data_IF_796629756779
#
_entry.id   IF_796629756779
#
_cell.length_a   1.000
_cell.length_b   1.000
_cell.length_c   1.000
_cell.angle_alpha   90.00
_cell.angle_beta   90.00
_cell.angle_gamma   90.00
#
_symmetry.space_group_name_H-M   'P 1'
#
loop_
_entity.id
_entity.type
_entity.pdbx_description
1 polymer ?
#
# COMPACT_ATOMS: atom_id res chain seq x y z
N UNK A 1 17.72 -0.32 -21.77
CA UNK A 1 19.46 -0.23 -21.41
C UNK A 1 19.96 -0.13 -22.74
N UNK A 2 20.24 -1.42 -24.06
CA UNK A 2 20.27 -2.15 -25.20
C UNK A 2 20.23 -0.58 -25.88
N UNK A 3 19.36 -0.19 -26.43
CA UNK A 3 18.98 0.52 -27.16
C UNK A 3 19.58 1.95 -26.70
N UNK A 4 19.69 2.43 -25.41
CA UNK A 4 20.69 3.81 -25.42
C UNK A 4 22.27 3.45 -25.10
N UNK A 5 22.30 2.20 -24.70
CA UNK A 5 23.93 1.69 -25.19
C UNK A 5 24.78 2.45 -26.62
N UNK A 6 23.33 1.56 -27.64
CA UNK A 6 23.81 2.13 -28.74
C UNK A 6 23.75 3.47 -29.34
N UNK A 7 23.37 4.63 -28.46
CA UNK A 7 23.43 5.42 -29.08
C UNK A 7 23.98 6.84 -28.04
N UNK A 8 24.29 6.16 -27.01
CA UNK A 8 24.96 6.55 -26.02
C UNK A 8 26.51 7.19 -26.99
N UNK A 9 26.92 8.29 -26.31
CA UNK A 9 28.11 8.39 -27.15
C UNK A 9 29.45 7.53 -26.47
N UNK A 10 30.38 7.11 -26.96
CA UNK A 10 31.25 5.92 -26.78
C UNK A 10 31.81 6.35 -25.06
N UNK A 11 31.89 7.44 -24.60
CA UNK A 11 33.27 7.99 -23.37
C UNK A 11 32.04 6.85 -22.03
N UNK A 12 30.28 6.91 -22.38
CA UNK A 12 30.06 5.75 -22.02
C UNK A 12 30.39 4.33 -22.15
N UNK A 13 30.55 3.87 -20.69
CA UNK A 13 31.40 2.27 -20.64
C UNK A 13 29.99 1.79 -20.63
N UNK A 14 29.26 2.38 -19.51
CA UNK A 14 27.71 1.61 -19.16
C UNK A 14 26.47 2.21 -18.77
N UNK A 15 25.05 1.63 -19.23
CA UNK A 15 24.06 1.84 -18.70
C UNK A 15 23.77 1.52 -17.35
N UNK A 16 23.00 2.04 -16.38
CA UNK A 16 22.79 1.45 -14.98
C UNK A 16 21.18 1.64 -15.50
N UNK A 17 20.34 0.60 -14.88
CA UNK A 17 19.06 0.33 -15.15
C UNK A 17 18.48 -0.77 -13.99
N UNK A 18 17.17 -0.42 -13.59
CA UNK A 18 16.57 -1.10 -12.79
C UNK A 18 15.88 -2.90 -13.68
N UNK A 19 16.24 -3.76 -12.97
CA UNK A 19 15.38 -5.23 -13.43
C UNK A 19 14.44 -5.28 -13.30
N UNK A 20 13.52 -6.31 -13.40
CA UNK A 20 11.80 -6.79 -13.07
C UNK A 20 12.18 -7.61 -11.86
N UNK A 21 13.22 -7.62 -10.90
CA UNK A 21 13.19 -7.42 -9.56
C UNK A 21 14.38 -6.33 -8.67
N UNK A 22 14.01 -4.91 -9.23
CA UNK A 22 14.18 -4.20 -8.77
C UNK A 22 15.45 -3.69 -8.32
N UNK A 23 16.11 -4.40 -8.71
CA UNK A 23 17.80 -4.62 -8.46
C UNK A 23 18.53 -3.33 -9.23
N UNK A 24 19.65 -3.48 -9.23
CA UNK A 24 20.34 -2.02 -9.65
C UNK A 24 21.60 -3.28 -10.79
N UNK A 25 21.32 -2.83 -11.84
CA UNK A 25 21.91 -3.34 -12.55
C UNK A 25 22.88 -2.32 -13.48
N UNK A 26 23.98 -2.56 -14.28
CA UNK A 26 24.49 -2.25 -15.04
C UNK A 26 24.61 -2.93 -16.44
N UNK A 27 24.73 -2.42 -17.71
CA UNK A 27 24.86 -3.23 -18.61
C UNK A 27 25.96 -2.74 -19.48
N UNK A 28 27.32 -3.68 -19.78
CA UNK A 28 28.47 -2.69 -20.31
C UNK A 28 28.42 -2.66 -21.58
N UNK A 29 29.60 -1.55 -21.95
CA UNK A 29 29.42 -1.73 -23.44
C UNK A 29 30.59 -2.77 -23.89
N UNK A 30 31.60 -2.76 -23.29
CA UNK A 30 32.88 -3.42 -23.30
C UNK A 30 32.24 -5.30 -24.05
N UNK A 31 31.41 -5.70 -22.96
CA UNK A 31 31.14 -7.37 -23.03
C UNK A 31 29.36 -7.39 -23.06
N UNK A 32 28.40 -6.49 -23.46
CA UNK A 32 27.38 -6.44 -23.85
C UNK A 32 26.29 -7.27 -22.45
N UNK A 33 27.07 -7.39 -21.29
CA UNK A 33 26.57 -7.86 -20.06
C UNK A 33 26.09 -7.31 -18.90
N UNK A 34 24.43 -7.57 -18.56
CA UNK A 34 24.47 -7.08 -17.63
C UNK A 34 25.09 -7.55 -15.70
N UNK A 35 25.22 -6.97 -15.53
CA UNK A 35 25.94 -7.07 -13.70
C UNK A 35 25.71 -6.56 -12.90
N UNK A 36 25.49 -6.79 -11.32
CA UNK A 36 25.09 -5.76 -10.19
C UNK A 36 25.79 -4.63 -10.51
N UNK A 37 25.52 -3.51 -10.34
CA UNK A 37 26.05 -2.12 -10.01
C UNK A 37 27.13 -1.98 -8.59
N UNK A 38 26.88 -2.76 -7.95
CA UNK A 38 27.57 -2.88 -6.36
C UNK A 38 29.05 -3.78 -6.62
N UNK A 39 29.43 -4.39 -7.89
CA UNK A 39 30.17 -5.21 -8.21
C UNK A 39 31.06 -4.73 -9.70
N UNK A 40 30.30 -3.32 -9.78
CA UNK A 40 31.13 -2.52 -11.23
C UNK A 40 31.94 -1.70 -10.70
N UNK A 41 33.14 -1.81 -11.15
CA UNK A 41 34.09 -0.30 -10.72
C UNK A 41 34.43 0.84 -12.21
N UNK A 42 33.37 0.61 -12.41
CA UNK A 42 32.79 1.75 -13.10
C UNK A 42 32.56 3.26 -12.69
N UNK A 43 33.59 4.39 -12.85
CA UNK A 43 33.20 5.60 -12.10
C UNK A 43 31.53 5.98 -12.31
N UNK A 44 30.73 6.65 -11.36
CA UNK A 44 29.80 7.81 -11.76
C UNK A 44 29.99 8.57 -13.35
N UNK A 45 30.81 9.06 -13.45
CA UNK A 45 30.88 9.74 -14.38
C UNK A 45 31.03 9.34 -15.87
N UNK A 46 31.52 8.15 -16.03
CA UNK A 46 31.47 6.97 -17.15
C UNK A 46 30.46 6.27 -17.44
N UNK A 47 29.04 6.54 -17.08
CA UNK A 47 27.85 5.78 -16.80
C UNK A 47 26.95 6.23 -17.20
N UNK A 48 26.01 6.01 -17.83
CA UNK A 48 24.68 6.94 -18.14
C UNK A 48 23.37 6.24 -17.45
N UNK A 49 22.66 6.67 -15.93
CA UNK A 49 21.91 6.30 -15.56
C UNK A 49 20.35 6.66 -15.72
N UNK A 50 19.43 5.51 -16.59
CA UNK A 50 18.39 5.56 -17.04
C UNK A 50 16.82 5.42 -15.61
N UNK A 51 16.40 6.45 -15.26
CA UNK A 51 15.18 5.67 -14.49
C UNK A 51 13.78 6.01 -15.40
N UNK A 52 12.93 4.49 -14.99
CA UNK A 52 11.87 4.89 -15.73
C UNK A 52 10.61 5.77 -14.33
N UNK A 53 9.31 5.92 -14.90
CA UNK A 53 8.74 6.37 -13.72
C UNK A 53 8.65 6.43 -12.49
N UNK A 54 8.53 4.94 -12.13
CA UNK A 54 7.96 3.76 -11.30
C UNK A 54 9.41 4.04 -10.12
N UNK A 55 10.47 3.69 -10.79
CA UNK A 55 11.53 3.64 -10.08
C UNK A 55 12.48 5.55 -9.96
N UNK A 56 11.63 6.07 -9.79
CA UNK A 56 12.14 7.55 -9.37
C UNK A 56 11.82 7.40 -7.93
N UNK A 57 10.95 6.88 -7.17
CA UNK A 57 11.05 6.44 -5.54
C UNK A 57 11.76 5.45 -4.84
N UNK A 58 12.21 5.59 -3.99
CA UNK A 58 12.96 4.54 -3.13
C UNK A 58 14.23 3.99 -3.02
N UNK A 59 14.74 4.54 -4.47
CA UNK A 59 16.14 4.30 -5.02
C UNK A 59 17.20 5.25 -5.21
N UNK A 60 18.53 4.80 -4.64
CA UNK A 60 19.53 5.57 -3.91
C UNK A 60 20.83 5.17 -5.11
N UNK A 61 21.14 6.02 -6.14
CA UNK A 61 21.98 5.94 -7.21
C UNK A 61 22.94 6.85 -7.23
N UNK A 62 23.92 7.23 -6.48
CA UNK A 62 24.84 8.28 -6.75
C UNK A 62 25.23 8.61 -8.07
N UNK A 63 24.93 10.07 -8.32
CA UNK A 63 25.57 10.36 -9.60
C UNK A 63 26.65 10.68 -9.38
N UNK A 64 27.39 11.43 -10.65
CA UNK A 64 28.86 12.58 -10.54
C UNK A 64 28.35 13.78 -9.97
N UNK A 65 29.54 14.45 -9.41
CA UNK A 65 29.17 15.34 -9.01
C UNK A 65 28.78 16.79 -9.66
N UNK A 66 29.52 16.66 -10.93
CA UNK A 66 29.10 17.38 -12.16
C UNK A 66 27.59 16.56 -13.31
N UNK A 67 27.00 15.74 -12.78
CA UNK A 67 26.35 15.14 -14.10
C UNK A 67 25.11 16.08 -14.09
N UNK A 68 24.70 15.45 -15.24
CA UNK A 68 23.19 16.45 -16.31
C UNK A 68 22.51 15.50 -16.26
N UNK A 69 21.39 15.78 -15.55
CA UNK A 69 20.11 15.38 -15.94
C UNK A 69 19.29 15.69 -16.96
N UNK A 70 18.63 14.71 -17.60
CA UNK A 70 17.58 14.92 -18.39
C UNK A 70 16.05 14.75 -17.83
N UNK A 71 15.13 15.70 -18.25
CA UNK A 71 13.98 14.94 -17.14
C UNK A 71 12.68 15.54 -18.19
N UNK A 72 11.94 14.37 -18.83
CA UNK A 72 11.10 14.54 -19.98
C UNK A 72 9.75 14.82 -19.22
N UNK A 73 9.33 15.81 -19.78
CA UNK A 73 7.84 16.30 -19.03
C UNK A 73 6.45 16.12 -19.85
N UNK A 74 5.45 15.43 -19.03
CA UNK A 74 4.46 14.60 -19.92
C UNK A 74 3.43 15.26 -19.39
N UNK A 75 2.11 15.25 -19.99
CA UNK A 75 0.97 15.70 -20.32
C UNK A 75 0.03 15.63 -18.89
N UNK A 76 0.42 14.75 -18.30
CA UNK A 76 -0.93 14.20 -17.10
C UNK A 76 0.38 14.46 -15.79
N UNK A 77 1.51 14.60 -15.98
CA UNK A 77 2.73 14.86 -14.55
C UNK A 77 2.50 15.93 -13.51
N UNK A 78 2.32 15.51 -12.45
CA UNK A 78 2.61 16.12 -11.52
C UNK A 78 3.46 16.99 -10.64
N UNK A 79 3.78 18.12 -10.56
CA UNK A 79 5.05 18.51 -9.12
C UNK A 79 6.00 17.44 -8.47
N UNK A 80 4.88 16.81 -7.91
CA UNK A 80 5.14 15.68 -7.63
C UNK A 80 6.15 13.95 -8.06
N UNK A 81 5.31 14.12 -9.00
CA UNK A 81 6.21 13.52 -10.06
C UNK A 81 8.00 13.63 -10.62
N UNK A 82 7.38 15.03 -10.77
CA UNK A 82 8.56 15.98 -11.28
C UNK A 82 9.76 16.18 -10.19
N UNK A 83 9.59 16.30 -8.92
CA UNK A 83 10.07 16.92 -8.01
C UNK A 83 10.73 15.16 -7.89
N UNK A 84 10.45 14.19 -7.27
CA UNK A 84 10.56 12.87 -7.44
C UNK A 84 12.16 12.76 -8.49
N UNK A 85 11.49 12.68 -9.64
CA UNK A 85 12.59 12.50 -10.50
C UNK A 85 13.74 13.34 -10.56
N UNK A 86 13.17 14.94 -10.39
CA UNK A 86 14.08 15.64 -10.49
C UNK A 86 15.24 15.75 -9.01
N UNK A 87 15.11 15.17 -8.36
CA UNK A 87 15.82 15.21 -6.45
C UNK A 87 16.38 13.68 -6.88
N UNK A 88 16.35 12.92 -7.83
CA UNK A 88 17.77 12.08 -8.06
C UNK A 88 18.96 12.39 -7.89
N UNK A 89 19.19 13.54 -8.18
CA UNK A 89 19.85 14.31 -8.64
C UNK A 89 20.63 15.02 -7.17
N UNK A 90 20.87 14.35 -6.04
CA UNK A 90 21.06 14.72 -4.62
C UNK A 90 21.73 16.45 -4.69
N UNK A 91 22.78 16.62 -5.67
CA UNK A 91 23.18 17.72 -5.45
C UNK A 91 22.89 18.70 -6.88
N UNK A 92 21.74 19.02 -6.62
CA UNK A 92 21.02 20.12 -8.01
C UNK A 92 21.47 21.47 -6.99
N UNK A 93 22.41 22.42 -8.09
CA UNK A 93 22.26 23.42 -7.71
C UNK A 93 23.90 23.20 -6.94
N UNK A 94 24.34 22.58 -6.87
CA UNK A 94 25.59 22.33 -6.03
C UNK A 94 26.67 21.19 -7.05
N UNK A 95 26.93 21.52 -8.30
CA UNK A 95 27.25 20.96 -9.46
C UNK A 95 26.46 20.46 -10.18
N UNK A 96 25.57 19.32 -9.48
CA UNK A 96 24.70 18.62 -10.67
C UNK A 96 23.67 19.62 -11.45
N UNK A 97 23.20 19.32 -12.66
CA UNK A 97 21.97 20.56 -13.38
C UNK A 97 21.09 19.58 -13.83
N UNK A 98 19.70 20.07 -14.55
CA UNK A 98 18.63 19.30 -14.66
C UNK A 98 18.25 20.21 -16.33
N UNK A 99 17.81 19.22 -17.16
CA UNK A 99 17.27 19.69 -18.68
C UNK A 99 16.19 19.28 -18.47
N UNK A 100 15.44 20.32 -19.09
CA UNK A 100 13.87 19.77 -19.39
C UNK A 100 14.01 19.37 -20.75
N UNK A 101 13.18 18.00 -21.21
CA UNK A 101 12.75 17.86 -22.66
C UNK A 101 11.10 18.26 -22.36
N UNK A 102 10.90 19.02 -23.56
CA UNK A 102 9.59 19.61 -23.68
C UNK A 102 9.09 19.24 -25.14
N UNK A 103 8.52 18.23 -25.24
CA UNK A 103 7.48 18.26 -26.15
C UNK A 103 6.55 19.53 -26.76
N UNK A 104 6.89 19.89 -28.26
CA UNK A 104 6.04 20.68 -28.56
C UNK A 104 4.53 21.03 -28.00
N UNK A 105 3.67 19.95 -28.16
CA UNK A 105 2.60 20.02 -27.89
C UNK A 105 1.58 20.27 -26.22
N UNK A 106 3.20 19.66 -25.33
CA UNK A 106 3.29 20.11 -24.12
C UNK A 106 3.70 21.56 -23.98
N UNK A 107 3.99 22.08 -24.90
CA UNK A 107 4.99 23.63 -24.82
C UNK A 107 3.45 24.17 -24.76
N UNK A 108 2.77 23.90 -26.24
CA UNK A 108 1.36 24.46 -26.34
C UNK A 108 0.84 24.51 -25.02
N UNK A 109 0.56 23.41 -24.33
CA UNK A 109 -0.60 23.40 -23.20
C UNK A 109 0.00 24.79 -21.88
N UNK A 110 1.12 24.26 -21.74
CA UNK A 110 1.58 25.17 -20.58
C UNK A 110 1.34 27.00 -21.22
N UNK A 111 1.93 26.84 -21.85
CA UNK A 111 1.44 28.51 -22.76
C UNK A 111 0.47 28.77 -22.84
N UNK A 112 -0.98 28.07 -23.01
CA UNK A 112 -1.95 28.24 -23.09
C UNK A 112 -2.70 28.36 -21.49
N UNK A 113 -2.31 27.26 -21.16
CA UNK A 113 -2.97 27.45 -19.18
C UNK A 113 -2.31 28.57 -18.36
N UNK A 114 -1.40 28.48 -19.11
CA UNK A 114 -0.37 29.84 -18.12
C UNK A 114 -1.28 31.37 -18.48
N UNK A 115 -1.81 31.29 -19.82
CA UNK A 115 -2.38 32.65 -20.12
C UNK A 115 -1.31 33.33 -21.24
N UNK A 116 -0.60 32.17 -21.62
CA UNK A 116 0.18 33.02 -22.75
C UNK A 116 -0.88 34.10 -23.62
N UNK A 117 -0.73 35.49 -24.00
CA UNK A 117 -1.83 36.27 -24.60
C UNK A 117 -2.92 36.89 -24.08
N UNK A 118 -2.68 36.30 -22.72
CA UNK A 118 -4.01 37.10 -21.87
C UNK A 118 -3.17 38.39 -21.11
N UNK A 119 -3.94 39.50 -21.61
CA UNK A 119 -3.51 40.63 -20.68
C UNK A 119 -4.05 41.19 -19.47
N UNK A 120 -3.61 40.96 -18.22
CA UNK A 120 -4.16 40.75 -17.04
C UNK A 120 -3.51 40.29 -15.78
N UNK A 121 -3.94 40.65 -14.46
CA UNK A 121 -3.54 39.32 -13.39
C UNK A 121 -3.66 37.97 -13.47
N UNK A 122 -4.56 37.85 -14.41
CA UNK A 122 -4.88 35.91 -14.24
C UNK A 122 -3.42 35.46 -15.52
N UNK A 123 -3.00 36.43 -16.22
CA UNK A 123 -1.48 35.81 -16.81
C UNK A 123 -0.28 35.48 -15.70
N UNK A 124 0.04 34.46 -15.58
CA UNK A 124 1.49 33.95 -14.79
C UNK A 124 2.17 33.30 -15.58
N UNK A 125 1.77 33.34 -17.07
CA UNK A 125 2.76 32.89 -18.21
C UNK A 125 4.45 33.93 -17.76
N UNK A 126 5.63 32.95 -17.85
CA UNK A 126 6.68 34.48 -17.40
C UNK A 126 7.90 34.04 -18.80
N UNK A 127 7.48 33.06 -19.54
CA UNK A 127 8.30 32.71 -20.55
C UNK A 127 9.55 31.93 -20.05
N UNK A 128 10.03 32.03 -18.58
CA UNK A 128 11.13 31.29 -17.96
C UNK A 128 10.49 29.75 -17.65
N UNK A 129 10.87 28.90 -18.56
CA UNK A 129 11.00 27.27 -18.41
C UNK A 129 10.66 26.53 -17.18
N UNK A 130 11.98 27.26 -16.28
CA UNK A 130 12.19 27.24 -15.24
C UNK A 130 11.24 27.30 -14.28
N UNK A 131 10.16 28.24 -14.35
CA UNK A 131 9.51 28.59 -13.70
C UNK A 131 7.78 28.22 -13.91
N UNK A 132 8.28 28.29 -15.32
CA UNK A 132 6.61 27.83 -15.85
C UNK A 132 6.19 26.50 -15.96
N UNK A 133 7.37 25.60 -15.75
CA UNK A 133 6.72 23.71 -15.98
C UNK A 133 6.54 23.85 -14.35
N UNK A 134 7.09 24.07 -13.18
CA UNK A 134 6.83 23.89 -12.15
C UNK A 134 4.71 24.87 -12.19
N UNK A 135 4.95 25.43 -12.62
CA UNK A 135 3.57 26.33 -11.99
C UNK A 135 2.34 25.33 -12.74
N UNK A 136 3.01 24.87 -14.01
CA UNK A 136 2.04 24.68 -14.44
C UNK A 136 1.56 23.01 -13.89
N UNK A 137 2.70 22.07 -13.60
CA UNK A 137 2.63 21.10 -12.72
C UNK A 137 2.06 20.77 -11.75
N UNK A 138 1.80 22.64 -10.83
CA UNK A 138 0.97 22.52 -9.56
C UNK A 138 -0.13 22.56 -9.84
N UNK A 139 -0.60 23.24 -10.98
CA UNK A 139 -1.64 23.17 -11.85
C UNK A 139 -2.74 21.49 -12.30
N UNK A 140 -1.79 21.17 -13.00
CA UNK A 140 -1.84 19.65 -12.94
C UNK A 140 -2.63 19.08 -11.38
N UNK A 141 -1.27 19.37 -10.17
CA UNK A 141 -2.21 18.92 -9.26
C UNK A 141 -3.03 18.80 -8.66
N UNK A 142 -3.57 20.23 -8.64
CA UNK A 142 -5.09 21.16 -8.18
C UNK A 142 -6.05 20.01 -9.12
N UNK A 143 -6.18 20.01 -10.37
CA UNK A 143 -6.81 19.38 -11.53
C UNK A 143 -7.31 17.64 -11.04
N UNK A 144 -5.85 17.14 -10.63
CA UNK A 144 -5.88 15.59 -10.23
C UNK A 144 -6.77 15.60 -8.81
N UNK A 145 -6.45 16.70 -8.06
CA UNK A 145 -7.21 16.46 -6.76
C UNK A 145 -8.95 17.00 -6.74
N UNK A 146 -9.07 17.41 -7.91
CA UNK A 146 -10.45 18.26 -8.18
C UNK A 146 -11.16 16.88 -8.59
N UNK A 147 -10.57 15.91 -9.46
CA UNK A 147 -10.81 14.72 -9.65
C UNK A 147 -11.32 13.42 -8.65
N UNK A 148 -10.09 13.54 -7.78
CA UNK A 148 -9.99 12.92 -6.89
C UNK A 148 -11.45 13.06 -5.76
N UNK A 149 -11.79 14.12 -5.69
CA UNK A 149 -12.93 14.94 -4.45
C UNK A 149 -14.14 14.32 -5.78
N UNK A 150 -13.66 14.47 -7.24
CA UNK A 150 -15.60 14.17 -7.76
C UNK A 150 -15.42 12.48 -7.52
N UNK A 151 -14.99 11.78 -7.19
CA UNK A 151 -14.74 9.83 -7.22
C UNK A 151 -15.10 10.00 -6.06
N UNK A 152 -14.74 10.66 -4.81
CA UNK A 152 -14.81 10.34 -3.31
C UNK A 152 -16.70 10.62 -3.55
N UNK A 153 -16.82 11.59 -3.44
CA UNK A 153 -18.24 12.24 -3.91
C UNK A 153 -19.19 11.42 -4.19
N UNK A 154 -18.92 10.53 -5.55
CA UNK A 154 -19.80 9.70 -6.39
C UNK A 154 -19.67 8.70 -4.89
N UNK A 155 -18.54 8.46 -4.93
CA UNK A 155 -18.26 6.53 -3.72
C UNK A 155 -18.89 7.15 -2.55
N UNK A 156 -19.04 8.47 -2.13
CA UNK A 156 -20.12 9.08 -0.58
C UNK A 156 -21.77 8.12 -0.72
N UNK A 157 -21.81 9.23 -2.48
CA UNK A 157 -23.79 8.38 -3.18
C UNK A 157 -23.60 6.85 -2.57
N UNK A 158 -23.00 6.33 -3.55
CA UNK A 158 -22.77 4.65 -4.01
C UNK A 158 -22.80 3.97 -2.35
N UNK A 159 -22.27 4.71 -1.00
CA UNK A 159 -22.23 4.26 0.30
C UNK A 159 -23.68 4.07 0.81
N UNK A 160 -24.62 5.49 0.40
CA UNK A 160 -25.87 5.51 0.94
C UNK A 160 -26.88 4.54 0.60
N UNK A 161 -26.86 4.18 -0.78
CA UNK A 161 -27.89 3.02 -1.13
C UNK A 161 -26.86 2.40 -1.07
N UNK A 162 -26.05 1.82 -0.53
CA UNK A 162 -24.95 0.44 -0.44
C UNK A 162 -25.57 -0.18 0.86
N UNK A 163 -25.54 0.68 1.87
CA UNK A 163 -25.59 0.13 2.97
C UNK A 163 -26.92 0.51 3.55
N UNK A 164 -28.12 0.69 2.76
CA UNK A 164 -29.25 0.55 2.98
C UNK A 164 -30.08 -0.94 2.40
N UNK A 165 -29.02 -1.28 1.63
CA UNK A 165 -28.98 -2.23 0.25
C UNK A 165 -28.26 -3.52 1.50
N UNK A 166 -27.68 -3.06 2.51
CA UNK A 166 -26.53 -4.24 3.00
C UNK A 166 -27.88 -4.59 4.32
N UNK A 167 -27.93 -3.65 4.73
CA UNK A 167 -29.10 -3.38 6.11
C UNK A 167 -30.45 -4.34 5.82
N UNK A 168 -30.66 -4.06 4.56
CA UNK A 168 -31.84 -4.90 3.89
C UNK A 168 -32.01 -6.25 3.59
N UNK A 169 -30.58 -6.60 2.93
CA UNK A 169 -30.51 -8.43 3.22
C UNK A 169 -30.20 -8.93 4.20
N UNK A 170 -29.18 -8.03 5.33
CA UNK A 170 -29.09 -8.73 6.49
C UNK A 170 -30.45 -8.79 7.78
N UNK A 171 -31.18 -7.99 7.99
CA UNK A 171 -32.53 -7.79 7.94
C UNK A 171 -33.42 -9.05 7.44
N UNK A 172 -33.44 -9.16 6.47
CA UNK A 172 -33.95 -10.83 5.79
C UNK A 172 -33.44 -11.74 6.65
N UNK A 173 -31.83 -11.81 6.10
CA UNK A 173 -30.81 -12.80 6.51
C UNK A 173 -31.53 -13.33 8.40
N UNK A 174 -31.57 -12.32 9.19
CA UNK A 174 -32.14 -12.48 10.32
C UNK A 174 -33.40 -13.12 10.80
N UNK A 175 -34.77 -12.08 9.75
CA UNK A 175 -36.22 -12.82 9.83
C UNK A 175 -35.88 -14.50 9.61
N UNK A 176 -35.03 -14.64 8.90
CA UNK A 176 -34.98 -15.90 8.02
C UNK A 176 -34.30 -17.25 8.95
N UNK A 177 -33.01 -16.99 9.71
CA UNK A 177 -32.27 -17.74 10.15
C UNK A 177 -32.83 -19.07 10.37
N UNK A 178 -34.04 -19.14 10.91
CA UNK A 178 -33.82 -20.47 11.17
C UNK A 178 -35.49 -21.42 10.91
N UNK A 179 -35.56 -20.62 9.40
CA UNK A 179 -36.99 -21.15 8.70
C UNK A 179 -36.76 -22.11 7.32
N UNK A 180 -35.39 -21.89 6.69
CA UNK A 180 -35.43 -22.65 5.58
C UNK A 180 -34.09 -23.64 5.40
N UNK A 181 -34.31 -24.54 4.37
CA UNK A 181 -33.30 -25.24 4.01
C UNK A 181 -32.32 -24.68 2.93
N UNK A 182 -30.84 -24.80 2.93
CA UNK A 182 -29.86 -24.31 2.35
C UNK A 182 -29.75 -23.71 0.89
N UNK A 183 -30.74 -24.54 -0.31
CA UNK A 183 -31.18 -24.33 -1.08
C UNK A 183 -31.94 -22.97 -1.02
N UNK A 184 -33.48 -23.18 -0.35
CA UNK A 184 -34.35 -21.97 -0.36
C UNK A 184 -33.71 -20.72 -0.03
N UNK A 185 -33.19 -21.16 1.06
CA UNK A 185 -31.79 -19.52 1.05
C UNK A 185 -31.36 -18.59 0.26
N UNK A 186 -30.95 -19.63 -0.92
CA UNK A 186 -30.16 -18.74 -2.26
C UNK A 186 -30.83 -18.39 -2.67
N UNK A 187 -32.40 -18.98 -3.33
CA UNK A 187 -33.07 -18.57 -4.26
C UNK A 187 -34.36 -17.70 -4.18
N UNK A 188 -34.35 -17.18 -2.43
CA UNK A 188 -35.79 -16.08 -1.68
C UNK A 188 -35.06 -14.33 -2.68
N UNK A 189 -33.56 -14.71 -2.67
CA UNK A 189 -32.93 -13.31 -2.80
C UNK A 189 -32.99 -13.06 -4.34
N UNK A 190 -33.70 -14.22 -5.26
CA UNK A 190 -33.56 -13.49 -6.54
C UNK A 190 -35.24 -13.76 -6.82
N UNK A 191 -35.92 -14.42 -6.01
CA UNK A 191 -37.75 -14.35 -5.95
C UNK A 191 -38.01 -12.77 -5.30
N UNK A 192 -37.32 -12.37 -4.76
CA UNK A 192 -38.66 -10.71 -4.42
C UNK A 192 -37.43 -9.67 -4.76
N UNK A 193 -38.36 -9.11 -5.72
CA UNK A 193 -37.92 -8.04 -6.83
C UNK A 193 -37.00 -6.87 -5.74
N UNK A 194 -37.47 -6.54 -4.70
CA UNK A 194 -36.70 -5.73 -4.08
C UNK A 194 -35.11 -5.95 -3.42
N UNK A 195 -35.34 -7.22 -2.93
CA UNK A 195 -33.89 -7.75 -2.67
C UNK A 195 -32.47 -8.26 -3.63
N UNK A 196 -33.65 -8.82 -4.46
CA UNK A 196 -32.91 -8.82 -5.82
C UNK A 196 -32.40 -7.29 -6.64
N UNK A 197 -32.85 -5.92 -6.15
CA UNK A 197 -32.73 -4.97 -6.19
C UNK A 197 -31.30 -4.22 -5.31
N UNK A 198 -31.65 -4.90 -4.41
CA UNK A 198 -30.32 -4.80 -3.24
C UNK A 198 -29.13 -5.28 -4.08
N UNK A 199 -29.12 -6.43 -4.37
CA UNK A 199 -28.01 -7.49 -4.38
C UNK A 199 -27.51 -7.01 -5.94
N UNK A 200 -28.23 -6.40 -6.62
CA UNK A 200 -27.34 -5.72 -7.95
C UNK A 200 -26.72 -4.44 -7.95
N UNK A 201 -27.18 -3.75 -6.57
CA UNK A 201 -25.58 -2.58 -5.94
C UNK A 201 -25.12 -3.18 -5.77
N UNK A 202 -24.30 -4.30 -5.78
CA UNK A 202 -22.69 -4.99 -5.40
C UNK A 202 -22.54 -5.81 -6.48
N UNK A 203 -22.83 -5.80 -8.18
CA UNK A 203 -22.71 -6.52 -9.02
C UNK A 203 -22.28 -5.28 -9.82
N UNK A 204 -20.42 -5.64 -10.01
CA UNK A 204 -20.04 -4.88 -11.08
C UNK A 204 -19.99 -6.00 -12.71
N UNK A 205 -20.61 -4.93 -13.73
CA UNK A 205 -20.66 -5.72 -14.88
C UNK A 205 -19.24 -5.99 -15.20
N UNK A 206 -18.96 -7.28 -16.12
CA UNK A 206 -17.44 -7.17 -16.31
C UNK A 206 -17.27 -6.93 -17.79
N UNK A 207 -18.45 -6.53 -18.48
CA UNK A 207 -18.50 -5.76 -19.72
C UNK A 207 -18.44 -4.07 -20.23
N UNK A 208 -17.75 -3.54 -20.75
CA UNK A 208 -17.46 -2.45 -21.25
C UNK A 208 -18.40 -2.41 -22.38
N UNK A 209 -19.99 -1.84 -22.13
CA UNK A 209 -20.83 -1.79 -23.34
C UNK A 209 -20.44 -0.47 -24.04
N UNK A 210 -19.68 -0.48 -25.17
CA UNK A 210 -19.17 0.74 -25.73
C UNK A 210 -20.87 1.48 -26.54
N UNK A 211 -21.17 2.55 -26.19
CA UNK A 211 -22.42 3.25 -26.94
C UNK A 211 -22.35 3.03 -28.31
N UNK A 212 -23.40 3.00 -28.99
CA UNK A 212 -23.24 3.13 -30.87
C UNK A 212 -23.37 4.46 -30.95
N UNK A 213 -23.56 5.64 -30.03
CA UNK A 213 -23.43 6.98 -30.35
C UNK A 213 -22.61 7.39 -29.96
N UNK A 214 -21.62 8.76 -30.27
CA UNK A 214 -20.75 9.49 -30.01
C UNK A 214 -21.24 10.11 -28.63
N UNK A 215 -21.02 9.90 -27.10
CA UNK A 215 -21.36 10.52 -25.98
C UNK A 215 -21.46 12.38 -26.04
N UNK A 216 -22.56 12.89 -25.70
CA UNK A 216 -22.37 14.03 -25.38
C UNK A 216 -22.16 14.29 -23.85
N UNK A 217 -21.32 15.23 -24.05
CA UNK A 217 -20.32 15.71 -22.46
C UNK A 217 -21.44 16.49 -21.72
N UNK A 218 -21.59 16.00 -20.68
CA UNK A 218 -22.95 15.93 -19.59
C UNK A 218 -21.82 16.49 -18.78
N UNK A 219 -22.28 17.89 -17.49
CA UNK A 219 -21.69 18.28 -16.94
C UNK A 219 -22.23 16.83 -15.42
N UNK A 220 -20.91 16.90 -15.11
CA UNK A 220 -20.82 15.58 -13.43
C UNK A 220 -21.47 16.25 -12.56
N UNK A 221 -21.86 17.07 -12.63
CA UNK A 221 -23.12 17.50 -11.01
C UNK A 221 -24.52 17.12 -11.84
N UNK A 222 -25.01 16.89 -12.95
CA UNK A 222 -26.40 16.66 -13.87
C UNK A 222 -25.69 14.77 -13.98
N UNK A 223 -24.63 14.20 -13.87
CA UNK A 223 -24.81 12.91 -13.98
C UNK A 223 -25.08 12.60 -12.42
N UNK A 224 -24.31 13.32 -11.46
CA UNK A 224 -24.89 12.47 -9.96
C UNK A 224 -26.17 13.07 -9.24
N UNK A 225 -26.62 14.08 -10.42
CA UNK A 225 -28.23 14.53 -9.86
C UNK A 225 -28.59 12.97 -10.34
N UNK A 226 -28.65 12.49 -11.82
CA UNK A 226 -29.24 11.75 -12.04
C UNK A 226 -28.83 10.14 -11.63
N UNK A 227 -28.19 9.68 -10.75
CA UNK A 227 -27.49 8.78 -10.21
C UNK A 227 -28.42 9.15 -8.82
N UNK A 228 -28.56 9.94 -8.17
CA UNK A 228 -29.60 10.21 -6.88
C UNK A 228 -30.80 10.14 -7.73
N UNK A 229 -31.26 10.47 -8.56
CA UNK A 229 -33.02 10.10 -9.05
C UNK A 229 -32.83 9.10 -9.30
N UNK A 230 -31.80 8.38 -9.53
CA UNK A 230 -32.22 6.46 -10.02
C UNK A 230 -32.24 6.07 -8.77
N UNK A 231 -31.30 6.20 -7.78
CA UNK A 231 -32.06 5.53 -6.34
C UNK A 231 -32.41 6.29 -5.31
N UNK A 232 -33.60 6.71 -5.51
CA UNK A 232 -34.33 7.15 -4.55
C UNK A 232 -35.25 6.44 -3.84
N UNK A 233 -35.84 4.97 -4.66
CA UNK A 233 -36.03 3.97 -3.95
C UNK A 233 -35.54 2.98 -2.75
N UNK A 234 -34.01 3.99 -2.57
CA UNK A 234 -33.65 3.21 -1.64
C UNK A 234 -32.66 4.03 -0.85
N UNK A 235 -33.22 5.58 -0.85
CA UNK A 235 -33.12 6.28 -0.03
C UNK A 235 -34.71 6.58 1.14
N UNK A 236 -34.58 6.53 2.27
CA UNK A 236 -35.53 6.09 3.41
C UNK A 236 -35.92 6.99 4.26
N UNK A 237 -34.36 7.75 4.47
CA UNK A 237 -34.00 8.42 6.03
C UNK A 237 -33.99 9.87 5.56
N UNK A 238 -34.70 11.18 5.92
CA UNK A 238 -34.19 12.28 6.08
C UNK A 238 -33.11 12.85 6.36
N UNK A 239 -32.51 11.92 7.02
CA UNK A 239 -31.03 12.09 6.87
C UNK A 239 -30.17 11.58 5.93
N UNK A 240 -30.34 10.52 4.98
CA UNK A 240 -30.10 10.09 4.02
C UNK A 240 -30.38 10.99 2.62
N UNK A 241 -31.53 12.01 2.65
CA UNK A 241 -32.12 13.11 2.13
C UNK A 241 -30.77 13.99 1.68
N UNK A 242 -30.92 14.46 2.86
CA UNK A 242 -30.07 15.52 4.02
C UNK A 242 -28.48 15.42 3.23
N UNK A 243 -27.95 13.91 3.06
CA UNK A 243 -26.22 13.50 2.67
C UNK A 243 -26.35 14.16 1.46
N UNK A 244 -26.84 13.39 0.84
CA UNK A 244 -27.47 13.22 -0.54
C UNK A 244 -27.11 14.87 -1.38
N UNK A 245 -28.59 16.01 -0.78
CA UNK A 245 -28.01 17.24 -0.78
C UNK A 245 -27.46 18.10 -0.50
N UNK A 246 -26.39 17.78 0.78
CA UNK A 246 -25.21 18.31 0.81
C UNK A 246 -23.72 17.64 -0.05
N UNK A 247 -23.80 16.54 -0.33
CA UNK A 247 -22.88 15.99 -1.42
C UNK A 247 -22.54 16.76 -2.85
N UNK A 248 -24.45 16.91 -3.40
CA UNK A 248 -24.54 17.84 -4.26
C UNK A 248 -24.09 18.71 -4.35
N UNK A 249 -24.69 20.02 -3.46
CA UNK A 249 -23.75 21.04 -3.04
C UNK A 249 -22.79 21.34 -2.88
N UNK A 250 -21.85 20.25 -2.35
CA UNK A 250 -20.55 20.49 -2.26
C UNK A 250 -19.83 20.48 -4.01
N UNK A 251 -20.64 19.14 -4.72
CA UNK A 251 -19.96 19.65 -5.90
C UNK A 251 -20.34 20.69 -7.14
N UNK A 252 -21.41 21.41 -6.70
CA UNK A 252 -22.05 22.35 -7.59
C UNK A 252 -20.95 23.56 -7.07
N UNK A 253 -20.57 23.50 -5.67
CA UNK A 253 -19.45 24.51 -5.81
C UNK A 253 -17.84 24.46 -6.22
N UNK A 254 -17.69 23.65 -6.15
CA UNK A 254 -16.18 23.14 -6.88
C UNK A 254 -16.44 22.98 -8.32
N UNK A 255 -17.69 22.83 -9.18
CA UNK A 255 -18.11 22.92 -10.59
C UNK A 255 -17.98 24.44 -10.97
N UNK A 256 -18.19 24.67 -9.86
CA UNK A 256 -18.13 26.21 -10.46
C UNK A 256 -16.78 27.08 -10.62
N UNK A 257 -15.99 26.83 -9.94
CA UNK A 257 -14.74 27.25 -9.67
C UNK A 257 -13.96 26.38 -10.77
N UNK A 258 -13.95 25.17 -11.63
CA UNK A 258 -13.68 25.02 -12.69
C UNK A 258 -14.42 25.12 -14.38
N UNK A 259 -13.61 26.28 -15.05
CA UNK A 259 -14.66 26.26 -15.71
C UNK A 259 -14.85 25.22 -17.27
N UNK A 260 -16.12 24.68 -17.13
CA UNK A 260 -16.68 23.32 -17.22
C UNK A 260 -16.96 23.27 -18.60
N UNK A 261 -16.29 23.57 -19.60
CA UNK A 261 -16.50 23.76 -21.21
C UNK A 261 -16.35 22.25 -21.57
N UNK A 262 -15.18 21.68 -21.42
CA UNK A 262 -14.34 20.59 -22.18
C UNK A 262 -14.33 19.76 -21.54
N UNK A 263 -13.88 19.66 -20.39
CA UNK A 263 -13.72 18.42 -19.29
C UNK A 263 -14.03 16.74 -18.80
N UNK A 264 -15.51 16.96 -18.95
CA UNK A 264 -16.75 16.07 -18.54
C UNK A 264 -16.45 14.44 -19.33
N UNK A 265 -15.67 14.73 -20.95
CA UNK A 265 -14.97 13.13 -21.03
C UNK A 265 -13.73 12.97 -20.68
N UNK A 266 -12.44 13.95 -20.24
CA UNK A 266 -11.29 13.41 -19.55
C UNK A 266 -11.85 13.06 -18.39
N UNK A 267 -12.74 13.43 -17.63
CA UNK A 267 -12.65 12.98 -16.00
C UNK A 267 -13.22 11.17 -16.19
N UNK A 268 -13.76 10.81 -17.33
CA UNK A 268 -14.17 9.48 -17.24
C UNK A 268 -12.82 8.88 -18.09
N UNK A 269 -12.01 9.07 -19.19
CA UNK A 269 -11.03 8.89 -19.52
C UNK A 269 -9.23 8.61 -18.43
N UNK A 270 -9.74 9.47 -18.09
CA UNK A 270 -8.34 9.98 -16.63
C UNK A 270 -8.84 9.19 -15.57
N UNK A 271 -9.76 8.62 -15.11
CA UNK A 271 -10.45 8.42 -13.83
C UNK A 271 -10.70 6.44 -14.24
N UNK A 272 -10.01 6.23 -15.57
CA UNK A 272 -9.72 4.72 -16.22
C UNK A 272 -8.50 4.63 -16.01
N UNK A 273 -7.68 5.68 -16.61
CA UNK A 273 -5.94 5.42 -16.16
C UNK A 273 -5.38 5.70 -15.13
N UNK A 274 -6.26 6.16 -14.10
CA UNK A 274 -5.97 5.74 -12.33
C UNK A 274 -6.73 4.40 -11.58
N UNK A 275 -7.85 3.88 -12.13
CA UNK A 275 -7.91 2.53 -11.93
C UNK A 275 -6.84 1.66 -12.50
N UNK A 276 -6.26 1.89 -14.08
CA UNK A 276 -5.30 1.23 -14.44
C UNK A 276 -4.16 1.51 -13.34
N UNK A 277 -3.60 2.44 -12.82
CA UNK A 277 -2.44 2.84 -12.09
C UNK A 277 -3.00 2.22 -10.88
N UNK A 278 -4.20 2.27 -9.94
CA UNK A 278 -4.62 1.64 -9.07
C UNK A 278 -4.26 -0.35 -9.10
N UNK A 279 -5.00 -0.92 -10.43
CA UNK A 279 -4.54 -2.19 -10.80
C UNK A 279 -3.51 -2.82 -10.89
N UNK A 280 -2.54 -1.07 -11.19
CA UNK A 280 -0.87 -2.19 -11.84
C UNK A 280 -0.41 -2.16 -10.12
N UNK A 281 -1.03 -1.49 -9.54
CA UNK A 281 -0.38 -1.07 -7.90
C UNK A 281 -0.73 -2.14 -7.30
N UNK A 282 -2.24 -2.88 -7.57
CA UNK A 282 -2.63 -4.11 -7.11
C UNK A 282 -2.22 -5.54 -7.38
N UNK A 283 -1.62 -4.88 -9.08
CA UNK A 283 -0.99 -6.15 -9.55
C UNK A 283 0.37 -6.40 -9.34
N UNK A 284 1.45 -5.75 -8.67
CA UNK A 284 2.29 -5.16 -7.69
C UNK A 284 2.06 -5.63 -6.27
N UNK A 285 1.10 -5.28 -5.64
CA UNK A 285 1.06 -5.75 -4.44
C UNK A 285 0.83 -7.61 -4.44
N UNK A 286 -0.18 -8.03 -4.96
CA UNK A 286 -0.19 -9.52 -5.62
C UNK A 286 0.70 -10.27 -5.90
N UNK A 287 1.66 -9.58 -6.62
CA UNK A 287 2.66 -9.93 -7.24
C UNK A 287 3.80 -9.48 -5.79
N UNK A 288 4.03 -9.36 -5.04
CA UNK A 288 4.67 -8.89 -3.31
C UNK A 288 4.08 -10.24 -2.88
N UNK A 289 2.85 -10.78 -2.54
CA UNK A 289 2.05 -11.33 -2.14
C UNK A 289 2.31 -12.46 -3.08
N UNK A 290 2.69 -12.73 -4.06
CA UNK A 290 2.69 -13.83 -4.57
C UNK A 290 4.04 -14.62 -4.43
N UNK A 291 5.22 -13.54 -3.95
CA UNK A 291 6.44 -14.12 -3.75
C UNK A 291 6.72 -13.95 -2.38
N UNK A 292 5.30 -13.53 -1.62
CA UNK A 292 5.56 -13.99 -0.24
C UNK A 292 4.98 -15.29 -0.01
N UNK A 293 3.88 -15.86 -0.81
CA UNK A 293 3.08 -17.00 -1.24
C UNK A 293 3.55 -18.47 -1.35
N UNK A 294 5.06 -18.30 -1.94
CA UNK A 294 6.16 -19.28 -1.87
C UNK A 294 6.38 -19.81 -0.54
N UNK A 295 6.14 -19.26 0.24
CA UNK A 295 5.65 -19.86 1.84
C UNK A 295 4.78 -20.36 2.75
N UNK A 296 4.44 -21.50 3.00
CA UNK A 296 3.19 -21.70 3.35
C UNK A 296 2.83 -21.00 4.78
N UNK A 297 1.79 -20.69 4.63
CA UNK A 297 1.17 -19.84 6.06
C UNK A 297 -0.23 -20.73 6.46
N UNK A 298 -0.08 -22.05 6.16
CA UNK A 298 -1.29 -22.49 6.63
C UNK A 298 -0.88 -22.59 8.62
N UNK A 299 -2.04 -22.34 9.00
CA UNK A 299 -2.11 -22.31 10.26
C UNK A 299 -1.17 -21.74 11.25
N UNK A 300 -0.97 -20.71 10.91
CA UNK A 300 0.58 -19.34 11.32
C UNK A 300 -0.68 -18.57 12.46
N UNK A 301 -2.01 -18.40 12.12
CA UNK A 301 -2.64 -17.38 13.63
C UNK A 301 -1.90 -17.85 15.00
N UNK A 302 -1.78 -16.84 15.20
CA UNK A 302 -1.98 -16.87 17.04
C UNK A 302 -2.81 -18.14 17.99
N UNK A 303 -1.76 -18.76 18.63
CA UNK A 303 -2.39 -19.66 19.53
C UNK A 303 -2.88 -18.85 20.90
N UNK A 304 -3.83 -18.50 21.48
CA UNK A 304 -4.00 -17.98 22.57
C UNK A 304 -3.59 -19.30 23.76
N UNK A 305 -3.28 -19.17 25.01
CA UNK A 305 -2.88 -19.53 26.01
C UNK A 305 -3.17 -19.09 27.43
N UNK A 306 -3.55 -19.94 28.58
CA UNK A 306 -3.70 -19.69 29.60
C UNK A 306 -2.63 -19.10 30.54
N UNK A 307 -3.15 -17.57 31.24
CA UNK A 307 -2.08 -16.93 31.67
C UNK A 307 -1.55 -17.78 33.24
N UNK A 308 -2.13 -19.07 33.57
CA UNK A 308 -1.84 -19.35 34.67
C UNK A 308 -0.37 -19.90 34.27
N UNK A 309 -0.57 -20.56 32.95
CA UNK A 309 1.01 -21.30 32.63
C UNK A 309 2.20 -20.33 33.73
N UNK A 310 1.98 -19.16 33.45
CA UNK A 310 3.39 -17.79 34.13
C UNK A 310 3.34 -18.21 36.01
N UNK A 311 1.89 -19.30 36.27
CA UNK A 311 2.24 -19.83 37.73
C UNK A 311 2.97 -20.69 37.91
N UNK A 312 3.40 -21.51 37.13
CA UNK A 312 4.17 -22.96 37.32
C UNK A 312 5.08 -22.75 36.47
N UNK A 313 6.26 -23.87 37.13
CA UNK A 313 7.49 -24.04 36.15
C UNK A 313 7.08 -24.85 34.63
N UNK A 314 7.09 -24.11 33.64
CA UNK A 314 7.39 -24.96 32.63
C UNK A 314 7.74 -26.44 32.15
N UNK A 315 6.97 -27.50 32.59
CA UNK A 315 8.12 -28.72 32.05
C UNK A 315 8.76 -28.91 30.62
N UNK A 316 8.81 -28.06 29.69
CA UNK A 316 9.85 -28.33 28.62
C UNK A 316 9.46 -29.59 27.46
N UNK A 317 7.98 -30.01 27.76
CA UNK A 317 7.97 -31.17 26.81
C UNK A 317 6.70 -30.44 25.55
N UNK A 318 7.65 -31.09 24.65
CA UNK A 318 7.39 -30.49 23.11
C UNK A 318 5.71 -30.65 23.02
N UNK A 319 4.86 -29.54 22.67
CA UNK A 319 3.45 -29.56 22.41
C UNK A 319 2.35 -29.70 23.39
N UNK A 320 3.07 -29.77 24.79
CA UNK A 320 1.98 -29.81 25.84
C UNK A 320 1.84 -28.55 26.30
N UNK A 321 2.86 -27.31 26.65
CA UNK A 321 2.68 -25.92 26.82
C UNK A 321 3.03 -24.90 26.03
N UNK A 322 2.67 -23.81 26.20
CA UNK A 322 3.40 -22.61 25.15
C UNK A 322 3.98 -22.21 24.95
N UNK A 323 5.45 -22.91 25.92
CA UNK A 323 7.09 -22.27 25.85
C UNK A 323 7.32 -23.69 25.43
N UNK A 324 8.68 -23.66 24.74
CA UNK A 324 9.83 -24.90 25.05
C UNK A 324 11.29 -24.32 25.05
N UNK A 325 12.21 -24.44 25.25
CA UNK A 325 13.72 -24.58 25.60
C UNK A 325 14.39 -24.44 23.64
N UNK A 326 14.61 -23.29 23.82
CA UNK A 326 15.13 -22.66 22.49
C UNK A 326 16.02 -23.81 21.69
N UNK A 327 17.10 -24.50 22.53
CA UNK A 327 17.62 -25.91 22.27
C UNK A 327 16.86 -27.35 21.44
N UNK A 328 15.77 -26.96 21.33
CA UNK A 328 14.85 -27.82 20.92
C UNK A 328 14.18 -27.57 19.50
N UNK A 329 14.58 -26.19 19.34
CA UNK A 329 13.86 -25.08 17.82
C UNK A 329 14.50 -26.19 16.35
N UNK A 330 13.76 -26.86 15.83
CA UNK A 330 14.20 -27.42 14.47
C UNK A 330 13.19 -27.35 13.68
N UNK A 331 13.66 -26.31 12.84
CA UNK A 331 12.77 -25.78 11.10
C UNK A 331 12.81 -27.34 10.23
N UNK A 332 13.87 -27.97 10.12
CA UNK A 332 14.02 -29.12 9.46
C UNK A 332 14.33 -30.39 10.03
N UNK A 333 13.39 -31.38 9.30
CA UNK A 333 14.28 -32.61 10.43
C UNK A 333 15.50 -32.77 10.47
N UNK A 334 16.26 -32.72 8.94
CA UNK A 334 17.56 -32.88 9.27
C UNK A 334 18.52 -31.90 9.89
N UNK A 335 18.33 -30.86 10.43
CA UNK A 335 19.16 -30.20 11.27
C UNK A 335 19.52 -30.61 12.75
N UNK A 336 20.78 -30.32 12.93
CA UNK A 336 21.50 -30.51 14.35
C UNK A 336 20.60 -29.94 15.11
N UNK A 337 20.56 -29.97 16.13
CA UNK A 337 19.82 -29.44 17.53
C UNK A 337 21.05 -28.34 18.47
N UNK A 338 20.89 -27.39 18.14
CA UNK A 338 22.21 -26.15 18.18
C UNK A 338 22.12 -26.11 20.16
N UNK A 339 22.99 -26.27 20.79
CA UNK A 339 23.58 -26.15 22.00
C UNK A 339 22.78 -24.97 22.46
N UNK A 340 22.00 -24.28 22.94
CA UNK A 340 21.60 -23.30 23.66
C UNK A 340 21.26 -23.55 24.96
N UNK A 341 21.43 -22.44 25.98
CA UNK A 341 21.72 -22.20 27.46
C UNK A 341 19.82 -22.54 27.63
N UNK A 342 19.90 -23.38 29.10
CA UNK A 342 18.52 -23.76 29.15
C UNK A 342 17.71 -22.85 30.20
N UNK A 343 18.04 -21.39 29.73
CA UNK A 343 17.46 -20.30 30.37
C UNK A 343 16.96 -19.37 28.85
N UNK A 344 17.22 -20.04 28.27
CA UNK A 344 16.94 -19.79 26.74
C UNK A 344 15.52 -20.36 26.62
N UNK A 345 14.28 -19.46 25.82
CA UNK A 345 13.28 -20.31 25.60
C UNK A 345 12.24 -19.34 24.62
N UNK A 346 10.93 -20.02 23.73
CA UNK A 346 10.78 -19.76 22.46
C UNK A 346 9.31 -19.92 22.81
N UNK A 347 8.45 -19.32 22.59
CA UNK A 347 7.27 -19.64 22.20
C UNK A 347 6.63 -20.15 21.07
N UNK A 348 5.65 -20.99 21.37
CA UNK A 348 4.74 -21.34 20.33
C UNK A 348 4.29 -20.94 19.13
N UNK A 349 3.86 -19.70 18.91
CA UNK A 349 3.49 -18.81 18.33
C UNK A 349 4.30 -17.98 17.67
N UNK A 350 6.25 -18.37 17.56
CA UNK A 350 7.01 -18.44 17.19
C UNK A 350 7.29 -18.49 15.58
N UNK A 351 7.24 -20.30 16.29
CA UNK A 351 7.35 -21.71 15.18
C UNK A 351 7.00 -22.54 15.94
N UNK A 352 5.56 -23.28 15.26
CA UNK A 352 4.55 -24.23 16.45
C UNK A 352 5.85 -25.47 15.92
N UNK A 353 5.62 -26.23 16.88
CA UNK A 353 7.00 -27.38 16.79
C UNK A 353 6.44 -28.63 15.48
N UNK A 354 5.42 -28.60 15.29
CA UNK A 354 4.55 -29.55 14.66
C UNK A 354 4.71 -29.15 12.90
N UNK A 355 5.08 -27.96 12.51
CA UNK A 355 5.55 -27.37 11.37
C UNK A 355 7.00 -27.99 11.38
N UNK A 356 7.55 -28.53 11.94
CA UNK A 356 9.25 -29.37 11.65
C UNK A 356 8.56 -30.14 10.13
N UNK A 357 9.58 -29.78 9.67
CA UNK A 357 9.98 -30.53 7.81
C UNK A 357 8.47 -30.09 7.25
N UNK A 358 7.29 -29.46 7.52
CA UNK A 358 6.16 -29.10 6.74
C UNK A 358 6.31 -27.75 6.15
N UNK A 359 7.40 -27.82 4.95
CA UNK A 359 7.44 -26.75 3.95
C UNK A 359 7.98 -26.18 4.50
N UNK A 360 8.53 -24.93 3.46
CA UNK A 360 9.28 -23.92 3.88
C UNK A 360 8.60 -22.36 4.54
N UNK A 361 9.00 -21.78 5.52
CA UNK A 361 8.20 -20.72 6.49
C UNK A 361 9.12 -19.95 6.47
N UNK A 362 8.70 -18.83 6.74
CA UNK A 362 9.76 -17.27 7.08
C UNK A 362 9.27 -17.64 8.88
N UNK A 363 10.14 -17.38 9.59
CA UNK A 363 9.74 -16.53 10.89
C UNK A 363 10.34 -15.52 11.10
N UNK A 364 9.20 -15.18 11.97
CA UNK A 364 9.24 -13.61 12.41
C UNK A 364 10.28 -13.25 13.23
N UNK A 365 10.61 -11.96 13.06
CA UNK A 365 11.95 -11.13 14.00
C UNK A 365 11.26 -11.59 15.37
N UNK A 366 12.28 -11.80 16.38
CA UNK A 366 12.22 -11.09 17.59
C UNK A 366 12.55 -10.16 17.90
N UNK A 367 11.48 -9.07 18.51
CA UNK A 367 12.01 -8.03 18.90
C UNK A 367 11.32 -7.56 20.45
N UNK A 368 11.00 -8.82 20.97
CA UNK A 368 10.15 -8.97 22.39
C UNK A 368 10.32 -9.98 23.17
N UNK A 369 11.21 -9.87 24.40
CA UNK A 369 11.60 -10.87 25.39
C UNK A 369 11.37 -10.65 26.49
N UNK A 370 10.49 -12.03 27.12
CA UNK A 370 10.20 -11.88 28.43
C UNK A 370 11.20 -12.51 29.34
N UNK A 371 11.14 -11.97 30.68
CA UNK A 371 12.27 -11.74 31.20
C UNK A 371 11.28 -12.83 32.20
N UNK A 372 11.33 -14.18 32.80
CA UNK A 372 10.51 -14.86 33.34
C UNK A 372 11.40 -14.99 34.98
N UNK A 373 10.73 -15.08 35.90
CA UNK A 373 11.36 -15.14 37.34
C UNK A 373 10.29 -16.33 38.09
N UNK A 374 10.82 -16.87 38.28
CA UNK A 374 10.11 -18.21 38.66
C UNK A 374 9.81 -18.01 40.43
N UNK A 375 8.71 -18.84 41.27
CA UNK A 375 8.55 -18.50 42.62
C UNK A 375 9.65 -19.70 43.17
N UNK A 376 9.84 -19.33 44.36
CA UNK A 376 11.01 -20.27 45.07
C UNK A 376 10.48 -21.53 45.14
N UNK A 377 10.56 -22.77 44.73
CA UNK A 377 10.80 -23.92 45.60
C UNK A 377 12.12 -24.49 45.82
N UNK A 378 12.71 -23.76 46.81
CA UNK A 378 13.43 -23.53 47.85
C UNK A 378 15.22 -24.64 47.12
N UNK A 379 14.94 -24.16 45.53
CA UNK A 379 16.35 -23.75 44.72
C UNK A 379 16.44 -22.26 44.07
N UNK A 380 18.11 -22.15 43.79
CA UNK A 380 18.58 -20.99 43.51
C UNK A 380 17.29 -20.05 42.20
N UNK A 381 17.01 -19.19 42.52
CA UNK A 381 15.99 -18.16 41.47
C UNK A 381 16.67 -18.01 40.16
N UNK A 382 16.03 -18.95 39.12
CA UNK A 382 16.28 -18.93 37.90
C UNK A 382 15.47 -18.42 37.24
N UNK A 383 16.35 -17.78 36.34
CA UNK A 383 15.65 -16.80 35.37
C UNK A 383 15.04 -17.27 33.85
N UNK A 384 14.38 -17.00 33.38
CA UNK A 384 14.71 -17.70 31.61
C UNK A 384 13.93 -16.39 31.11
N UNK A 385 14.62 -16.38 29.43
CA UNK A 385 14.39 -15.31 29.07
C UNK A 385 13.70 -16.20 28.18
N UNK A 386 11.87 -15.98 27.52
CA UNK A 386 11.55 -16.24 26.33
C UNK A 386 11.20 -15.83 25.04
N UNK A 387 11.67 -15.50 23.85
CA UNK A 387 11.03 -14.82 22.85
C UNK A 387 9.49 -15.41 22.45
N UNK A 388 9.05 -13.77 22.75
CA UNK A 388 7.52 -13.52 22.76
C UNK A 388 7.10 -13.43 21.12
N UNK A 389 5.90 -13.32 20.56
CA UNK A 389 5.64 -12.44 19.81
C UNK A 389 5.13 -11.48 19.95
N UNK A 390 5.00 -10.37 19.18
CA UNK A 390 4.42 -8.77 19.53
C UNK A 390 2.87 -8.97 19.97
N UNK A 391 1.98 -9.84 19.86
CA UNK A 391 0.93 -10.12 20.16
C UNK A 391 0.84 -10.68 21.35
N UNK A 392 1.86 -11.49 21.96
CA UNK A 392 1.67 -12.09 23.02
C UNK A 392 2.59 -10.64 24.45
N UNK A 393 3.25 -9.95 23.58
CA UNK A 393 4.44 -9.02 24.30
C UNK A 393 2.66 -7.55 24.72
N UNK A 394 2.56 -7.61 23.60
CA UNK A 394 1.35 -6.48 23.85
C UNK A 394 -0.14 -7.07 25.29
N UNK A 395 0.07 -8.46 25.86
CA UNK A 395 -1.34 -8.56 26.08
C UNK A 395 -0.73 -8.82 27.43
N UNK A 396 0.80 -9.30 27.82
CA UNK A 396 1.71 -9.31 28.80
C UNK A 396 1.81 -7.78 29.41
N UNK A 397 2.86 -7.01 28.51
CA UNK A 397 2.41 -5.67 28.28
C UNK A 397 1.20 -5.00 29.27
N UNK A 398 0.00 -5.23 29.26
CA UNK A 398 -1.24 -4.51 29.55
C UNK A 398 -1.72 -5.48 30.60
N UNK A 399 -1.32 -6.84 31.44
CA UNK A 399 -1.45 -7.55 32.22
C UNK A 399 -0.62 -6.96 33.22
N UNK A 400 0.89 -6.09 33.01
CA UNK A 400 1.53 -5.51 33.72
C UNK A 400 1.21 -4.46 34.45
N UNK A 401 0.85 -3.46 33.66
CA UNK A 401 0.30 -2.25 33.83
C UNK A 401 -0.84 -2.15 34.59
N UNK A 402 -1.79 -3.66 34.56
CA UNK A 402 -3.24 -3.31 34.92
C UNK A 402 -3.13 -4.51 36.27
N UNK A 403 -1.70 -4.56 36.92
CA UNK A 403 -1.86 -5.30 37.96
C UNK A 403 -2.58 -6.36 38.22
N UNK A 404 -3.05 -7.21 37.16
CA UNK A 404 -3.90 -8.42 37.21
C UNK A 404 -3.34 -9.27 37.73
N UNK A 405 -4.50 -10.11 39.21
CA UNK A 405 -4.06 -10.86 40.37
C UNK A 405 -3.72 -12.13 40.08
N UNK A 406 -3.48 -12.97 38.83
CA UNK A 406 -3.17 -13.28 38.40
C UNK A 406 -1.33 -13.54 38.29
N UNK A 407 -0.69 -12.17 37.98
CA UNK A 407 0.52 -12.39 38.01
C UNK A 407 1.66 -12.04 39.17
N UNK A 408 0.48 -11.95 40.84
CA UNK A 408 0.69 -11.68 42.53
C UNK A 408 1.56 -12.96 42.46
N UNK A 409 2.94 -12.15 42.63
CA UNK A 409 4.16 -13.50 43.07
C UNK A 409 5.02 -13.84 42.16
N UNK A 410 4.68 -13.49 40.65
CA UNK A 410 5.71 -13.97 39.36
C UNK A 410 6.30 -12.71 39.39
N UNK A 411 7.54 -13.02 38.78
CA UNK A 411 8.42 -11.58 38.54
C UNK A 411 8.48 -11.98 37.08
N UNK A 412 7.86 -11.00 36.49
CA UNK A 412 7.70 -11.07 35.19
C UNK A 412 8.47 -9.41 34.06
N UNK A 413 9.53 -9.45 33.39
CA UNK A 413 9.90 -8.06 33.00
C UNK A 413 9.65 -8.04 31.15
N UNK A 414 9.11 -7.54 30.40
CA UNK A 414 9.89 -6.93 29.06
C UNK A 414 10.64 -6.46 28.89
N UNK A 415 11.54 -7.08 27.74
CA UNK A 415 12.61 -6.51 27.30
C UNK A 415 12.85 -6.48 25.81
N UNK A 416 13.41 -5.33 25.32
CA UNK A 416 13.73 -5.55 23.86
C UNK A 416 14.93 -6.40 23.77
N UNK A 417 14.80 -6.85 22.55
CA UNK A 417 15.97 -7.85 22.19
C UNK A 417 17.80 -7.12 22.60
N UNK A 418 17.56 -5.54 22.46
CA UNK A 418 18.63 -5.39 23.34
C UNK A 418 19.06 -5.15 24.77
N UNK A 419 17.84 -5.82 25.59
CA UNK A 419 18.01 -5.93 26.62
C UNK A 419 17.35 -4.34 27.39
N UNK A 420 16.89 -3.70 26.74
CA UNK A 420 16.05 -2.65 27.56
C UNK A 420 14.89 -2.92 28.35
N UNK A 421 14.46 -2.79 29.43
CA UNK A 421 13.37 -3.12 29.83
C UNK A 421 12.23 -2.06 29.34
N UNK A 422 11.57 -2.79 28.77
CA UNK A 422 9.88 -1.55 28.47
C UNK A 422 9.00 -1.55 29.53
N UNK A 423 8.84 0.43 29.59
CA UNK A 423 8.31 1.18 30.37
C UNK A 423 9.07 0.66 31.84
N UNK A 424 10.37 0.88 31.74
CA UNK A 424 11.18 1.66 32.84
C UNK A 424 11.44 2.78 32.86
#
# INVERSE_FOLDING_TARGET
AHFLLKHLPDWFEGVVFLDRQDRQQILLRSTGRAVPLSQCGISPSRRFTFYDQIHTTGMDIKQAPTAQAIVTIGKDMTFRDYAQGAFRMRGIGKGQTVHLYIIPEVKHRIEQQLGMGHSGPACIYTGRTELDVPAWLLINSMRMEGLQFFKLSSQELHNIWRKHALAALESEVRANANRQTPAERVSRFEAAGALRGCIQKFREPIGFPVPDHIPIPQPYVEKVQALADEHSGFVTDPVQTGRIESVIARLRRVAVSHDAGSENLHLNQEVVHEQEQEEEQEEEAEEEEQKVSAFTRDDEHHNPWATKVLTTRPCGVLGDEPFYPLSQLQVRAEQPLLPFPDTLWLSDNFFKTRWRGLGDRKLKNVAIVLEWQMPEDGTEPRRLVVAISLAEGETLRWMLHTRQAVLTGVGLALRTVGGRVMDA
#
